data_IF_200227277674
#
_entry.id   IF_200227277674
#
_cell.length_a   1.000
_cell.length_b   1.000
_cell.length_c   1.000
_cell.angle_alpha   90.00
_cell.angle_beta   90.00
_cell.angle_gamma   90.00
#
_symmetry.space_group_name_H-M   'P 1'
#
loop_
_entity.id
_entity.type
_entity.pdbx_description
1 polymer ?
#
# COMPACT_ATOMS: atom_id res chain seq x y z
N UNK A 1 -24.83 15.01 -75.81
CA UNK A 1 -25.76 14.03 -75.86
C UNK A 1 -25.94 12.32 -75.14
N UNK A 2 -26.47 12.01 -73.91
CA UNK A 2 -26.57 11.41 -73.22
C UNK A 2 -25.34 10.25 -73.56
N UNK A 3 -24.99 9.65 -71.93
CA UNK A 3 -24.12 8.69 -71.76
C UNK A 3 -24.90 8.35 -70.57
N UNK A 4 -25.56 7.32 -70.75
CA UNK A 4 -26.50 6.15 -70.16
C UNK A 4 -26.24 4.54 -71.20
N UNK A 5 -25.98 3.86 -70.79
CA UNK A 5 -26.09 2.48 -69.48
C UNK A 5 -24.74 1.98 -69.83
N UNK A 6 -24.67 0.59 -68.62
CA UNK A 6 -25.55 -0.23 -67.95
C UNK A 6 -24.67 -1.09 -67.27
N UNK A 7 -25.62 -1.73 -65.83
CA UNK A 7 -24.91 -2.12 -64.87
C UNK A 7 -24.36 -3.91 -65.61
N UNK A 8 -23.65 -4.10 -65.29
CA UNK A 8 -23.48 -5.86 -65.18
C UNK A 8 -23.02 -6.81 -63.81
N UNK A 9 -23.99 -7.55 -63.40
CA UNK A 9 -23.81 -7.75 -62.49
C UNK A 9 -22.75 -8.40 -62.03
N UNK A 10 -22.07 -8.77 -60.84
CA UNK A 10 -20.97 -9.52 -60.07
C UNK A 10 -21.18 -10.08 -58.75
N UNK A 11 -21.93 -10.14 -58.61
CA UNK A 11 -22.43 -11.04 -56.83
C UNK A 11 -21.52 -12.04 -56.57
N UNK A 12 -20.96 -12.73 -55.47
CA UNK A 12 -21.11 -14.08 -54.92
C UNK A 12 -19.34 -13.82 -55.16
N UNK A 13 -18.28 -13.26 -54.91
CA UNK A 13 -17.04 -13.96 -54.52
C UNK A 13 -16.31 -13.21 -53.37
N UNK A 14 -16.94 -12.27 -53.01
CA UNK A 14 -15.90 -11.10 -52.66
C UNK A 14 -16.07 -11.63 -50.94
N UNK A 15 -17.44 -12.11 -50.24
CA UNK A 15 -17.93 -12.20 -48.77
C UNK A 15 -17.30 -13.69 -48.28
N UNK A 16 -16.12 -13.98 -49.12
CA UNK A 16 -15.67 -15.90 -48.25
C UNK A 16 -14.06 -15.64 -47.80
N UNK A 17 -13.32 -14.82 -48.35
CA UNK A 17 -12.00 -14.92 -48.57
C UNK A 17 -11.24 -14.27 -47.53
N UNK A 18 -11.95 -12.98 -46.96
CA UNK A 18 -11.89 -11.99 -46.14
C UNK A 18 -11.87 -12.69 -44.38
N UNK A 19 -12.89 -13.25 -44.14
CA UNK A 19 -13.23 -14.27 -43.26
C UNK A 19 -12.07 -14.70 -42.22
N UNK A 20 -11.22 -15.62 -42.55
CA UNK A 20 -10.27 -15.75 -41.93
C UNK A 20 -9.54 -14.91 -41.37
N UNK A 21 -8.53 -14.15 -42.47
CA UNK A 21 -7.71 -13.09 -41.57
C UNK A 21 -8.46 -11.99 -40.67
N UNK A 22 -9.95 -11.84 -41.06
CA UNK A 22 -10.63 -10.95 -39.95
C UNK A 22 -10.88 -11.95 -38.18
N UNK A 23 -11.14 -12.99 -38.78
CA UNK A 23 -11.25 -14.07 -37.86
C UNK A 23 -10.27 -14.41 -37.03
N UNK A 24 -8.86 -14.26 -37.61
CA UNK A 24 -7.73 -14.33 -37.09
C UNK A 24 -7.18 -12.89 -36.08
N UNK A 25 -7.85 -12.19 -36.19
CA UNK A 25 -7.80 -10.26 -36.07
C UNK A 25 -8.83 -10.33 -34.78
N UNK A 26 -10.07 -11.07 -34.34
CA UNK A 26 -10.62 -11.22 -34.07
C UNK A 26 -10.71 -11.96 -32.38
N UNK A 27 -9.79 -13.12 -33.13
CA UNK A 27 -9.28 -14.53 -32.40
C UNK A 27 -8.51 -13.77 -31.59
N UNK A 28 -7.26 -13.04 -32.11
CA UNK A 28 -6.10 -12.19 -31.27
C UNK A 28 -6.37 -11.30 -30.20
N UNK A 29 -8.15 -10.28 -30.69
CA UNK A 29 -7.84 -9.42 -30.02
C UNK A 29 -9.33 -10.01 -28.86
N UNK A 30 -9.29 -10.98 -28.86
CA UNK A 30 -10.07 -11.65 -27.73
C UNK A 30 -9.37 -12.45 -27.28
N UNK A 31 -8.29 -13.07 -27.38
CA UNK A 31 -7.02 -13.73 -26.84
C UNK A 31 -6.19 -12.92 -25.62
N UNK A 32 -5.98 -11.62 -26.84
CA UNK A 32 -5.51 -10.53 -25.45
C UNK A 32 -6.07 -10.19 -24.38
N UNK A 33 -7.35 -9.65 -24.75
CA UNK A 33 -8.33 -8.73 -23.78
C UNK A 33 -8.93 -10.41 -23.23
N UNK A 34 -8.94 -11.61 -23.04
CA UNK A 34 -9.27 -12.73 -21.99
C UNK A 34 -7.82 -12.50 -21.06
N UNK A 35 -6.73 -12.61 -21.71
CA UNK A 35 -5.37 -12.82 -20.92
C UNK A 35 -4.86 -11.47 -20.42
N UNK A 36 -5.64 -10.39 -20.80
CA UNK A 36 -5.65 -9.15 -19.91
C UNK A 36 -6.28 -9.12 -19.35
N UNK A 37 -7.78 -9.82 -18.80
CA UNK A 37 -8.76 -9.52 -18.12
C UNK A 37 -8.50 -10.38 -16.95
N UNK A 38 -7.66 -12.02 -17.73
CA UNK A 38 -7.66 -12.95 -16.36
C UNK A 38 -5.77 -12.65 -16.12
N UNK A 39 -5.21 -11.77 -15.97
CA UNK A 39 -3.96 -10.88 -15.39
C UNK A 39 -3.90 -9.65 -14.83
N UNK A 40 -5.11 -8.85 -15.18
CA UNK A 40 -5.66 -7.78 -14.48
C UNK A 40 -6.83 -8.37 -13.32
N UNK A 41 -7.47 -9.49 -13.55
CA UNK A 41 -7.90 -9.92 -12.42
C UNK A 41 -7.43 -9.90 -11.18
N UNK A 42 -7.98 -9.22 -9.99
CA UNK A 42 -7.61 -9.08 -9.11
C UNK A 42 -7.78 -10.95 -8.49
N UNK A 43 -6.43 -11.49 -8.60
CA UNK A 43 -6.62 -12.62 -7.59
C UNK A 43 -6.59 -12.24 -5.96
N UNK A 44 -8.16 -12.43 -5.74
CA UNK A 44 -8.81 -11.88 -5.15
C UNK A 44 -8.03 -12.51 -3.85
N UNK A 45 -7.31 -11.38 -3.36
CA UNK A 45 -7.04 -10.63 -1.75
C UNK A 45 -7.99 -10.78 -1.03
N UNK A 46 -8.03 -12.00 0.10
CA UNK A 46 -8.95 -11.86 0.78
C UNK A 46 -8.82 -10.67 1.61
N UNK A 47 -10.28 -9.59 1.77
CA UNK A 47 -9.67 -8.82 2.62
C UNK A 47 -10.09 -9.74 3.94
N UNK A 48 -9.83 -11.20 4.03
CA UNK A 48 -9.72 -11.81 5.36
C UNK A 48 -7.92 -12.26 5.91
N UNK A 49 -6.96 -11.06 5.42
CA UNK A 49 -5.75 -10.77 6.84
C UNK A 49 -6.20 -9.90 7.50
N UNK A 50 -7.46 -9.29 8.26
CA UNK A 50 -7.23 -8.95 9.28
C UNK A 50 -6.14 -9.83 10.60
N UNK A 51 -5.10 -9.29 10.16
CA UNK A 51 -4.09 -9.33 11.23
C UNK A 51 -4.93 -8.63 12.32
N UNK A 52 -4.99 -10.01 13.69
CA UNK A 52 -5.81 -9.56 15.27
C UNK A 52 -5.08 -7.89 15.56
N UNK A 53 -6.07 -6.69 15.47
CA UNK A 53 -5.49 -5.91 16.15
C UNK A 53 -4.20 -6.05 17.51
N UNK A 54 -4.39 -7.02 17.88
CA UNK A 54 -3.80 -7.29 19.48
C UNK A 54 -2.60 -8.01 19.15
N UNK A 55 -2.54 -8.62 17.68
CA UNK A 55 -1.12 -9.18 16.89
C UNK A 55 0.00 -8.65 16.45
N UNK A 56 -0.43 -7.29 16.53
CA UNK A 56 0.79 -6.25 15.93
C UNK A 56 1.75 -6.03 16.71
N UNK A 57 3.09 -6.15 15.90
CA UNK A 57 4.38 -6.13 16.64
C UNK A 57 5.10 -4.76 16.95
N UNK A 58 4.06 -3.54 16.69
CA UNK A 58 3.85 -2.25 17.35
C UNK A 58 2.91 -1.93 17.72
N UNK A 59 2.50 -0.48 18.72
CA UNK A 59 1.45 -0.04 18.79
C UNK A 59 0.89 1.27 17.82
N UNK A 60 -0.20 1.39 17.51
CA UNK A 60 -0.91 1.86 16.39
C UNK A 60 -1.43 3.24 17.46
N UNK A 61 -0.96 4.21 18.29
CA UNK A 61 -1.73 4.63 18.90
C UNK A 61 -1.78 6.33 17.79
N UNK A 62 -3.35 6.54 18.04
CA UNK A 62 -3.80 7.75 17.49
C UNK A 62 -3.48 9.19 17.87
N UNK A 63 -3.20 9.37 18.95
CA UNK A 63 -2.66 10.30 20.01
C UNK A 63 -1.76 9.92 21.41
N UNK A 64 -0.84 10.86 21.39
CA UNK A 64 0.34 10.98 22.23
C UNK A 64 -0.12 10.17 23.44
N UNK A 65 0.04 8.92 24.25
CA UNK A 65 -0.59 8.58 25.83
C UNK A 65 -0.09 9.65 27.08
N UNK A 66 -0.84 9.48 27.69
CA UNK A 66 -0.05 10.11 28.89
C UNK A 66 0.52 8.91 29.37
N UNK A 67 1.94 9.06 29.82
CA UNK A 67 2.73 8.26 30.39
C UNK A 67 3.21 8.98 31.83
N UNK A 68 4.32 7.57 32.31
CA UNK A 68 5.19 8.71 33.42
C UNK A 68 6.85 9.49 32.86
N UNK A 69 7.04 9.72 32.04
CA UNK A 69 7.90 10.51 31.49
C UNK A 69 7.77 11.64 31.64
N UNK A 70 9.07 11.91 32.42
CA UNK A 70 9.53 13.59 32.58
C UNK A 70 11.10 14.36 32.33
N UNK A 71 10.73 14.75 31.70
CA UNK A 71 12.22 15.80 31.06
C UNK A 71 12.98 15.89 32.31
N UNK A 72 12.90 16.28 33.72
CA UNK A 72 13.52 16.82 34.76
C UNK A 72 15.09 16.45 34.76
N UNK A 73 15.90 17.27 34.33
CA UNK A 73 17.60 17.00 34.64
C UNK A 73 17.76 16.29 32.89
N UNK A 74 16.97 16.62 32.22
CA UNK A 74 16.71 15.75 30.85
C UNK A 74 17.15 16.90 29.71
N UNK A 75 17.88 16.35 28.50
CA UNK A 75 17.60 17.35 27.45
C UNK A 75 17.85 16.99 26.30
N UNK A 76 17.15 17.17 24.80
CA UNK A 76 17.50 16.09 23.75
C UNK A 76 16.17 15.40 23.06
N UNK A 77 16.18 14.34 23.00
CA UNK A 77 15.10 14.06 22.29
C UNK A 77 15.10 12.27 22.77
N UNK A 78 14.07 11.84 23.32
CA UNK A 78 14.05 10.58 24.12
C UNK A 78 12.84 10.12 23.96
N UNK A 79 13.11 8.59 23.76
CA UNK A 79 11.52 7.64 23.86
C UNK A 79 11.28 7.67 24.23
N UNK A 80 9.92 7.10 24.80
CA UNK A 80 8.94 6.83 25.27
C UNK A 80 8.25 5.53 25.52
N UNK A 81 8.94 4.50 26.72
CA UNK A 81 9.26 3.05 26.58
C UNK A 81 7.39 3.04 26.95
N UNK A 82 6.82 3.61 28.11
CA UNK A 82 5.42 3.20 28.01
C UNK A 82 4.18 3.12 26.95
N UNK A 83 5.03 4.05 26.44
CA UNK A 83 3.78 4.22 24.78
C UNK A 83 4.49 3.23 23.77
N UNK A 84 5.38 2.20 24.07
CA UNK A 84 6.01 1.37 23.20
C UNK A 84 7.29 1.86 21.84
N UNK A 85 7.94 2.78 22.42
CA UNK A 85 8.48 3.78 21.53
C UNK A 85 7.88 4.65 20.65
N UNK A 86 7.12 4.48 20.10
CA UNK A 86 6.31 5.16 18.87
C UNK A 86 6.02 6.50 19.06
N UNK A 87 5.64 6.73 20.68
CA UNK A 87 5.59 8.44 21.32
C UNK A 87 7.56 8.61 21.36
N UNK A 88 7.53 9.69 21.55
CA UNK A 88 8.99 10.51 21.70
C UNK A 88 8.69 11.88 22.38
N UNK A 89 9.43 12.36 23.34
CA UNK A 89 9.57 13.59 23.74
C UNK A 89 10.64 14.09 23.54
N UNK A 90 10.97 15.55 23.08
CA UNK A 90 11.71 16.64 23.36
C UNK A 90 11.90 17.34 24.57
N UNK A 91 12.85 17.26 25.71
CA UNK A 91 13.14 17.92 26.68
C UNK A 91 14.22 19.09 26.37
N UNK A 92 13.45 19.99 26.58
CA UNK A 92 14.12 21.59 27.01
C UNK A 92 14.13 21.97 28.62
N UNK A 93 15.25 21.40 29.52
CA UNK A 93 15.16 21.80 30.84
C UNK A 93 13.65 21.36 31.66
N UNK A 94 12.87 21.98 31.80
CA UNK A 94 11.32 21.56 32.66
C UNK A 94 9.92 21.53 31.22
N UNK A 95 10.83 21.64 30.34
CA UNK A 95 9.87 22.06 29.13
C UNK A 95 9.87 20.60 28.27
N UNK A 96 8.15 19.73 28.13
CA UNK A 96 8.51 18.69 27.17
C UNK A 96 7.62 19.15 26.32
N UNK A 97 7.72 18.64 24.45
CA UNK A 97 6.91 18.55 23.71
C UNK A 97 7.10 16.70 23.46
N UNK A 98 5.61 16.45 23.19
CA UNK A 98 5.57 15.37 22.52
C UNK A 98 5.21 14.76 21.60
N UNK A 99 5.74 14.17 20.56
CA UNK A 99 5.32 13.91 19.38
C UNK A 99 4.78 12.20 19.27
N UNK A 100 4.35 11.73 18.31
CA UNK A 100 3.94 10.79 17.92
C UNK A 100 4.82 10.60 16.39
N UNK A 101 5.20 8.89 16.21
CA UNK A 101 5.95 8.58 15.02
C UNK A 101 4.79 8.11 14.43
N UNK A 102 5.04 7.79 12.90
CA UNK A 102 3.61 7.09 12.22
C UNK A 102 4.10 6.04 12.55
N UNK A 103 2.37 5.47 12.00
CA UNK A 103 1.73 3.73 12.15
C UNK A 103 3.51 2.82 11.61
N UNK A 104 4.04 1.78 12.29
CA UNK A 104 4.63 0.82 11.73
C UNK A 104 6.32 1.48 11.92
N UNK A 105 6.61 2.44 12.77
CA UNK A 105 7.52 3.15 13.18
C UNK A 105 7.38 3.90 14.39
N UNK A 106 8.79 3.24 15.15
CA UNK A 106 9.65 3.56 16.41
C UNK A 106 10.40 4.60 16.17
N UNK A 107 10.90 5.45 17.57
CA UNK A 107 11.78 6.25 18.11
C UNK A 107 13.31 5.99 18.51
N UNK A 108 13.88 5.58 17.35
CA UNK A 108 15.57 5.41 17.49
C UNK A 108 16.12 6.70 17.82
N UNK A 109 16.46 6.43 19.36
CA UNK A 109 17.01 7.34 19.87
C UNK A 109 18.78 7.23 19.38
N UNK A 110 19.09 6.49 19.00
CA UNK A 110 20.69 6.44 18.04
C UNK A 110 20.75 7.25 16.96
N UNK A 111 19.76 7.40 16.46
CA UNK A 111 19.41 8.22 14.76
C UNK A 111 19.21 9.27 14.75
N UNK A 112 17.82 9.62 16.36
CA UNK A 112 16.94 10.79 16.27
C UNK A 112 15.96 10.45 15.22
N UNK A 113 15.87 10.13 14.63
CA UNK A 113 14.45 9.72 14.17
C UNK A 113 13.21 8.37 13.92
N UNK A 114 12.43 8.44 13.69
CA UNK A 114 11.34 7.65 13.43
C UNK A 114 12.16 6.56 12.27
N UNK A 115 12.29 4.79 13.26
CA UNK A 115 12.80 4.08 11.76
C UNK A 115 11.87 3.03 12.28
N UNK A 116 11.69 1.97 11.29
CA UNK A 116 10.75 0.75 11.07
C UNK A 116 10.42 0.05 12.25
N UNK A 117 9.88 -0.54 13.18
CA UNK A 117 9.48 -1.09 14.46
C UNK A 117 10.88 -2.33 14.48
N UNK A 118 11.50 -3.31 13.38
CA UNK A 118 12.02 -4.05 13.31
C UNK A 118 14.06 -3.76 13.73
N UNK A 119 14.00 -2.53 13.00
CA UNK A 119 15.09 -2.00 13.65
C UNK A 119 15.62 -1.50 15.10
N UNK A 120 14.65 -0.97 15.42
CA UNK A 120 14.29 -0.41 17.11
C UNK A 120 14.04 -0.93 17.80
N UNK A 121 15.13 -1.19 18.62
CA UNK A 121 15.37 -2.37 20.14
C UNK A 121 14.36 -1.21 21.66
N UNK A 122 13.14 -1.15 22.02
CA UNK A 122 12.01 -0.37 22.30
C UNK A 122 12.44 -1.30 23.77
N UNK A 123 12.96 -1.02 24.41
CA UNK A 123 13.10 -1.55 26.00
C UNK A 123 11.95 -1.46 26.87
N UNK A 124 10.44 -1.33 25.80
CA UNK A 124 9.28 -1.97 26.44
C UNK A 124 8.78 -3.27 26.76
N UNK A 125 8.93 -3.68 28.03
CA UNK A 125 7.94 -5.19 28.04
C UNK A 125 6.84 -5.12 26.75
N UNK A 126 6.85 -5.53 26.03
CA UNK A 126 5.45 -5.62 24.87
C UNK A 126 5.19 -6.83 25.79
N UNK A 127 3.42 -6.39 26.49
CA UNK A 127 2.91 -7.76 26.68
C UNK A 127 3.29 -9.21 25.95
N UNK A 128 3.38 -9.39 24.45
CA UNK A 128 3.62 -10.24 23.88
C UNK A 128 4.81 -10.66 23.40
N UNK A 129 6.34 -10.50 24.26
CA UNK A 129 7.01 -11.03 24.38
C UNK A 129 7.24 -11.92 25.56
N UNK A 130 7.29 -13.03 25.47
CA UNK A 130 7.67 -13.87 26.25
C UNK A 130 9.22 -13.61 26.70
#
# INVERSE_FOLDING_TARGET
VSGVPRATAGTTSILFRDSAAEMLRIICCASVAVMVVMAQQPLSFPDDVLADPDDLPFPTYSQVPDTAFSCEGRSGLFPDPEAGCQAFHICKGRFMYSFLCPNATLFSANYRVCDHYYNVRCATTNPSSP
#
